data_IF_648120563303
#
_entry.id   IF_648120563303
#
_cell.length_a   1.000
_cell.length_b   1.000
_cell.length_c   1.000
_cell.angle_alpha   90.00
_cell.angle_beta   90.00
_cell.angle_gamma   90.00
#
_symmetry.space_group_name_H-M   'P 1'
#
loop_
_entity.id
_entity.type
_entity.pdbx_description
1 polymer ?
#
# COMPACT_ATOMS: atom_id res chain seq x y z
N UNK A 1 -5.20 7.35 64.16
CA UNK A 1 -4.96 6.80 63.10
C UNK A 1 -4.20 7.24 61.87
N UNK A 2 -3.58 7.87 61.34
CA UNK A 2 -3.18 8.83 60.12
C UNK A 2 -2.50 7.63 58.58
N UNK A 3 -3.48 7.74 58.13
CA UNK A 3 -3.22 6.57 56.81
C UNK A 3 -2.01 7.27 55.96
N UNK A 4 -0.59 6.77 55.75
CA UNK A 4 0.27 7.27 55.56
C UNK A 4 0.23 7.23 53.73
N UNK A 5 0.33 8.24 53.16
CA UNK A 5 -0.19 8.62 51.86
C UNK A 5 1.06 8.09 50.95
N UNK A 6 0.94 6.65 50.48
CA UNK A 6 2.75 6.42 49.78
C UNK A 6 2.67 7.20 48.47
N UNK A 7 3.61 8.16 48.93
CA UNK A 7 4.45 9.01 47.76
C UNK A 7 4.95 7.86 46.17
N UNK A 8 4.31 7.71 45.72
CA UNK A 8 4.19 6.38 43.93
C UNK A 8 5.96 7.57 43.53
N UNK A 9 6.93 6.56 43.66
CA UNK A 9 8.40 7.06 43.33
C UNK A 9 7.95 7.39 41.54
N UNK A 10 9.12 8.33 41.13
CA UNK A 10 9.22 8.56 39.75
C UNK A 10 9.31 7.12 38.38
N UNK A 11 9.85 6.30 39.16
CA UNK A 11 10.69 4.85 38.85
C UNK A 11 9.20 4.15 38.90
N UNK A 12 7.80 4.47 39.22
CA UNK A 12 7.10 3.77 39.15
C UNK A 12 6.14 3.71 38.04
N UNK A 13 6.34 4.52 37.31
CA UNK A 13 5.58 5.04 35.56
C UNK A 13 6.49 4.23 34.60
N UNK A 14 5.61 3.72 33.35
CA UNK A 14 6.12 3.32 31.94
C UNK A 14 7.15 4.80 31.66
N UNK A 15 8.10 4.40 30.72
CA UNK A 15 9.23 5.42 30.52
C UNK A 15 8.84 4.93 28.49
N UNK A 16 8.45 6.30 28.21
CA UNK A 16 8.52 5.95 26.63
C UNK A 16 9.58 6.92 26.09
N UNK A 17 10.21 6.66 24.82
CA UNK A 17 11.03 8.11 24.05
C UNK A 17 10.15 8.53 22.89
N UNK A 18 9.83 9.74 22.98
CA UNK A 18 8.90 10.51 22.28
C UNK A 18 9.76 10.71 20.98
N UNK A 19 10.30 10.35 20.11
CA UNK A 19 10.78 11.17 18.39
C UNK A 19 9.74 12.35 18.37
N UNK A 20 10.21 13.64 18.06
CA UNK A 20 10.02 14.98 17.75
C UNK A 20 10.48 15.11 16.74
N UNK A 21 9.37 15.92 15.41
CA UNK A 21 10.35 16.68 14.44
C UNK A 21 11.30 17.62 14.76
N UNK A 22 12.18 17.87 14.08
CA UNK A 22 13.22 19.10 14.15
C UNK A 22 12.37 20.25 14.85
N UNK A 23 12.85 21.34 15.61
CA UNK A 23 12.35 22.23 16.09
C UNK A 23 11.09 21.86 17.04
N UNK A 24 10.14 21.40 17.24
CA UNK A 24 8.85 20.96 17.58
C UNK A 24 9.56 20.44 19.77
N UNK A 25 10.24 20.21 19.23
CA UNK A 25 10.81 20.01 21.03
C UNK A 25 11.10 21.49 22.22
N UNK A 26 11.56 22.21 21.26
CA UNK A 26 12.09 23.47 21.99
C UNK A 26 10.57 24.39 21.81
N UNK A 27 9.87 24.48 20.94
CA UNK A 27 8.56 25.05 20.92
C UNK A 27 7.70 24.22 22.43
N UNK A 28 8.11 23.29 22.55
CA UNK A 28 6.98 22.30 23.62
C UNK A 28 7.96 23.24 24.87
N UNK A 29 8.52 23.30 24.99
CA UNK A 29 10.20 23.53 26.35
C UNK A 29 9.73 24.96 26.38
N UNK A 30 9.24 25.96 25.73
CA UNK A 30 8.85 27.56 25.96
C UNK A 30 7.22 27.59 26.13
N UNK A 31 6.65 26.63 25.47
CA UNK A 31 5.24 26.38 26.02
C UNK A 31 5.36 26.19 27.90
N UNK A 32 6.14 24.70 27.96
CA UNK A 32 6.19 24.67 29.20
C UNK A 32 6.66 25.43 30.53
N UNK A 33 7.38 26.23 29.98
CA UNK A 33 7.84 27.65 30.77
C UNK A 33 7.15 28.89 31.27
N UNK A 34 5.91 28.76 29.95
CA UNK A 34 5.21 30.03 29.76
C UNK A 34 3.72 29.68 30.54
N UNK A 35 3.78 28.22 31.14
CA UNK A 35 2.71 27.87 31.99
C UNK A 35 3.26 27.06 33.18
N UNK A 36 4.59 27.31 33.57
CA UNK A 36 4.87 26.70 34.80
C UNK A 36 4.98 25.29 35.22
N UNK A 37 4.92 24.43 34.57
CA UNK A 37 4.88 22.75 34.35
C UNK A 37 6.13 22.08 33.40
N UNK A 38 6.33 21.27 34.18
CA UNK A 38 7.50 20.55 33.29
C UNK A 38 7.03 20.21 31.87
N UNK A 39 7.99 19.78 31.47
CA UNK A 39 7.15 19.49 29.90
C UNK A 39 7.00 17.92 29.68
N UNK A 40 6.68 17.06 30.52
CA UNK A 40 5.99 16.28 30.39
C UNK A 40 4.64 15.98 30.58
N UNK A 41 4.76 16.74 32.26
CA UNK A 41 3.34 17.32 32.68
C UNK A 41 2.43 17.89 31.46
N UNK A 42 2.73 18.87 30.66
CA UNK A 42 2.70 19.16 29.28
C UNK A 42 2.17 18.66 28.52
N UNK A 43 3.19 17.56 27.91
CA UNK A 43 2.62 16.53 26.86
C UNK A 43 1.80 15.70 27.44
N UNK A 44 1.93 15.48 28.68
CA UNK A 44 0.52 14.10 29.23
C UNK A 44 -0.95 15.06 28.77
N UNK A 45 -0.91 16.30 29.52
CA UNK A 45 -2.09 17.35 29.56
C UNK A 45 -2.24 17.55 27.98
N UNK A 46 -1.98 17.64 27.04
CA UNK A 46 -2.55 18.27 25.96
C UNK A 46 -2.49 16.37 24.96
N UNK A 47 -2.13 15.16 25.38
CA UNK A 47 -2.89 14.02 25.12
C UNK A 47 -4.16 14.13 25.65
N UNK A 48 -3.87 14.15 26.90
CA UNK A 48 -5.64 13.85 27.37
C UNK A 48 -6.84 14.83 26.77
N UNK A 49 -5.89 16.17 26.28
CA UNK A 49 -7.51 17.50 25.87
C UNK A 49 -7.62 16.82 24.49
N UNK A 50 -6.85 16.02 23.69
CA UNK A 50 -7.31 15.77 22.42
C UNK A 50 -7.62 14.28 22.77
N UNK A 51 -7.55 13.49 23.61
CA UNK A 51 -8.33 12.11 23.83
C UNK A 51 -10.01 12.76 23.93
N UNK A 52 -10.01 13.55 25.01
CA UNK A 52 -11.50 13.98 25.24
C UNK A 52 -11.71 14.77 23.94
N UNK A 53 -11.37 15.34 23.35
CA UNK A 53 -11.68 15.87 21.79
C UNK A 53 -12.40 15.37 20.97
N UNK A 54 -11.82 13.74 20.94
CA UNK A 54 -12.58 12.89 20.11
C UNK A 54 -13.19 12.19 20.16
N UNK A 55 -14.30 12.48 21.86
CA UNK A 55 -14.94 11.50 22.07
C UNK A 55 -14.60 10.11 22.09
N UNK A 56 -15.33 9.12 23.14
CA UNK A 56 -14.81 8.02 22.52
C UNK A 56 -15.46 7.71 21.23
N UNK A 57 -14.70 6.63 20.78
CA UNK A 57 -14.57 6.58 19.49
C UNK A 57 -16.08 4.95 19.05
N UNK A 58 -17.21 6.07 18.83
CA UNK A 58 -18.14 5.01 18.89
C UNK A 58 -18.05 3.58 18.50
N UNK A 59 -18.07 2.46 19.23
CA UNK A 59 -17.99 1.54 17.63
C UNK A 59 -19.19 1.60 16.97
N UNK A 60 -18.76 1.55 15.79
CA UNK A 60 -19.66 1.05 14.60
C UNK A 60 -20.68 0.47 14.80
N UNK A 61 -22.06 1.06 14.97
CA UNK A 61 -23.24 0.44 15.07
C UNK A 61 -23.89 -0.47 13.64
N UNK A 62 -23.72 -1.92 13.92
CA UNK A 62 -23.73 -2.87 13.03
C UNK A 62 -25.45 -2.34 12.45
N UNK A 63 -26.13 -2.15 11.08
CA UNK A 63 -26.85 -2.13 10.67
C UNK A 63 -27.87 -2.98 10.68
N UNK A 64 -29.00 -2.49 11.87
CA UNK A 64 -30.33 -3.58 11.75
C UNK A 64 -30.88 -3.95 10.64
N UNK A 65 -31.10 -4.76 10.05
CA UNK A 65 -31.97 -5.64 8.81
C UNK A 65 -33.20 -5.65 9.21
N UNK A 66 -34.12 -4.50 8.84
CA UNK A 66 -35.64 -4.47 8.82
C UNK A 66 -35.93 -5.74 8.43
N UNK A 67 -37.05 -6.74 9.70
CA UNK A 67 -37.55 -7.31 9.77
C UNK A 67 -39.24 -7.01 9.63
N UNK A 68 -39.45 -7.85 8.01
CA UNK A 68 -40.88 -7.72 8.06
C UNK A 68 -41.66 -7.70 8.72
N UNK A 69 -42.98 -6.98 9.34
CA UNK A 69 -43.55 -7.06 10.47
C UNK A 69 -44.91 -7.91 9.76
N UNK A 70 -45.60 -9.37 10.09
CA UNK A 70 -46.94 -9.91 9.92
C UNK A 70 -47.25 -9.67 11.34
N UNK A 71 -48.73 -9.35 11.43
CA UNK A 71 -49.48 -9.22 12.29
C UNK A 71 -50.50 -10.90 12.85
N UNK A 72 -49.86 -11.61 13.97
CA UNK A 72 -51.21 -12.18 14.13
C UNK A 72 -51.09 -12.19 15.65
N UNK A 73 -52.51 -12.04 16.10
CA UNK A 73 -52.68 -11.88 17.14
C UNK A 73 -52.56 -13.53 18.09
N UNK A 74 -52.41 -13.77 19.48
CA UNK A 74 -53.43 -14.05 20.36
C UNK A 74 -51.99 -14.08 21.90
N UNK A 75 -52.37 -13.92 22.94
CA UNK A 75 -51.94 -13.95 24.10
C UNK A 75 -51.63 -15.22 24.64
N UNK A 76 -50.66 -15.50 25.15
CA UNK A 76 -51.00 -16.18 26.75
C UNK A 76 -49.17 -16.23 26.86
N UNK A 77 -49.22 -15.87 28.52
CA UNK A 77 -47.82 -15.51 29.62
C UNK A 77 -47.16 -17.19 29.67
N UNK A 78 -46.32 -17.16 29.58
CA UNK A 78 -45.60 -18.27 29.95
C UNK A 78 -44.51 -17.33 29.75
N UNK A 79 -43.39 -16.74 31.32
CA UNK A 79 -41.94 -16.72 31.51
C UNK A 79 -41.34 -17.51 31.61
N UNK A 80 -40.75 -17.92 30.56
CA UNK A 80 -39.70 -19.15 30.28
C UNK A 80 -38.69 -17.94 30.19
N UNK A 81 -37.75 -18.15 31.45
CA UNK A 81 -36.66 -17.37 31.54
C UNK A 81 -35.26 -18.15 30.52
N UNK A 82 -35.61 -17.41 29.21
CA UNK A 82 -34.44 -17.81 27.91
C UNK A 82 -33.29 -17.14 28.51
N UNK A 83 -32.69 -17.73 29.13
CA UNK A 83 -30.97 -17.49 28.98
C UNK A 83 -30.29 -17.62 27.52
N UNK A 84 -30.62 -16.60 27.14
CA UNK A 84 -30.49 -15.81 25.70
C UNK A 84 -28.91 -15.97 25.55
N UNK A 85 -28.18 -16.90 25.69
CA UNK A 85 -26.42 -16.84 25.25
C UNK A 85 -26.30 -16.13 24.37
N UNK A 86 -25.46 -15.21 24.13
CA UNK A 86 -25.27 -14.05 23.10
C UNK A 86 -24.88 -14.90 22.13
N UNK A 87 -24.97 -15.37 20.78
CA UNK A 87 -24.35 -15.96 19.70
C UNK A 87 -23.04 -15.79 19.58
N UNK A 88 -22.08 -16.64 20.03
CA UNK A 88 -20.60 -16.62 19.93
C UNK A 88 -19.92 -16.06 18.72
N UNK A 89 -19.50 -15.16 18.91
CA UNK A 89 -18.77 -14.13 18.04
C UNK A 89 -18.03 -15.07 17.33
N UNK A 90 -18.06 -15.41 16.70
CA UNK A 90 -17.22 -15.99 15.62
C UNK A 90 -15.95 -15.24 15.65
N UNK A 91 -15.00 -16.47 16.22
CA UNK A 91 -13.75 -15.40 15.81
C UNK A 91 -13.18 -15.25 14.53
N UNK A 92 -13.03 -14.20 13.81
CA UNK A 92 -13.12 -13.93 12.55
C UNK A 92 -11.05 -14.30 13.10
N UNK A 93 -10.92 -15.05 11.19
CA UNK A 93 -9.76 -15.63 11.58
C UNK A 93 -8.82 -14.21 11.36
N UNK A 94 -7.86 -14.35 11.65
CA UNK A 94 -6.58 -12.81 11.37
C UNK A 94 -6.53 -12.51 9.65
N UNK A 95 -6.46 -13.89 8.87
CA UNK A 95 -6.45 -13.74 7.72
C UNK A 95 -7.33 -13.01 6.79
N UNK A 96 -8.63 -13.09 7.57
CA UNK A 96 -10.29 -12.68 7.04
C UNK A 96 -10.27 -10.91 7.80
N UNK A 97 -9.48 -11.18 8.54
CA UNK A 97 -9.87 -9.57 9.22
C UNK A 97 -8.49 -8.65 8.89
N UNK A 98 -7.44 -9.17 7.84
CA UNK A 98 -6.60 -8.63 7.40
C UNK A 98 -7.41 -8.01 5.79
N UNK A 99 -7.65 -9.42 5.43
CA UNK A 99 -8.47 -8.89 4.10
C UNK A 99 -9.32 -8.00 4.09
N UNK A 100 -10.72 -7.90 5.38
CA UNK A 100 -11.40 -6.82 5.46
C UNK A 100 -10.86 -5.87 5.44
N UNK A 101 -10.04 -5.46 6.65
CA UNK A 101 -9.11 -4.23 6.28
C UNK A 101 -8.89 -3.83 5.16
N UNK A 102 -8.00 -4.26 4.62
CA UNK A 102 -7.18 -4.31 3.33
C UNK A 102 -8.37 -3.50 1.74
N UNK A 103 -9.70 -4.01 2.28
CA UNK A 103 -10.50 -3.89 1.11
C UNK A 103 -10.99 -2.89 1.43
N UNK A 104 -11.42 -2.15 2.48
CA UNK A 104 -12.46 -1.24 3.55
C UNK A 104 -10.80 -0.18 3.14
N UNK A 105 -10.07 -0.38 3.38
CA UNK A 105 -8.84 0.50 3.23
C UNK A 105 -8.96 1.39 1.52
N UNK A 106 -9.04 0.12 1.03
CA UNK A 106 -8.74 0.42 -0.63
C UNK A 106 -10.16 0.98 -0.93
N UNK A 107 -11.06 0.76 -0.62
CA UNK A 107 -11.99 1.39 -1.29
C UNK A 107 -12.55 3.02 -0.53
N UNK A 108 -11.99 3.44 0.33
CA UNK A 108 -11.56 4.59 1.14
C UNK A 108 -10.51 5.91 0.31
N UNK A 109 -9.11 4.84 0.16
CA UNK A 109 -8.28 5.76 -1.00
C UNK A 109 -8.51 6.38 -2.02
N UNK A 110 -9.70 5.83 -3.17
CA UNK A 110 -10.49 6.82 -4.10
C UNK A 110 -10.59 8.41 -3.77
N UNK A 111 -11.06 8.33 -2.50
CA UNK A 111 -12.23 9.17 -1.89
C UNK A 111 -10.74 10.17 -1.47
N UNK A 112 -9.22 9.93 -1.12
CA UNK A 112 -8.50 9.86 -0.33
C UNK A 112 -7.17 10.30 -0.96
N UNK A 113 -6.62 11.80 -1.76
CA UNK A 113 -5.64 11.83 -2.29
C UNK A 113 -5.81 11.24 -3.96
N UNK A 114 -7.53 10.92 -4.32
CA UNK A 114 -6.89 10.59 -5.43
C UNK A 114 -6.50 9.20 -5.90
N UNK A 115 -6.71 8.32 -4.42
CA UNK A 115 -6.18 7.04 -5.14
C UNK A 115 -4.25 7.44 -4.73
N UNK A 116 -4.07 8.13 -4.65
CA UNK A 116 -2.07 8.19 -4.68
C UNK A 116 -1.84 8.31 -3.15
N UNK A 117 -1.07 7.30 -2.36
CA UNK A 117 -0.81 6.95 -1.46
C UNK A 117 0.55 6.54 -0.77
N UNK A 118 0.96 6.59 0.33
CA UNK A 118 2.15 6.04 0.59
C UNK A 118 1.84 5.52 1.93
N UNK A 119 1.48 4.55 2.47
CA UNK A 119 1.10 4.05 3.73
C UNK A 119 2.53 3.01 4.26
N UNK A 120 3.05 3.23 5.54
CA UNK A 120 3.21 2.57 6.49
C UNK A 120 2.69 2.10 7.67
N UNK A 121 3.00 0.32 7.17
CA UNK A 121 1.92 -0.11 8.95
C UNK A 121 3.13 -0.57 9.50
N UNK A 122 3.21 -0.21 10.70
CA UNK A 122 3.96 -1.07 12.02
C UNK A 122 3.09 -2.11 12.31
N UNK A 123 3.20 -3.44 12.20
CA UNK A 123 2.84 -4.42 13.51
C UNK A 123 3.45 -3.91 14.65
N UNK A 124 2.41 -4.27 15.40
CA UNK A 124 2.59 -3.92 17.02
C UNK A 124 3.26 -5.30 17.13
N UNK A 125 4.59 -4.89 17.94
CA UNK A 125 5.83 -4.87 18.15
C UNK A 125 6.86 -4.73 17.21
N UNK A 126 6.89 -4.73 16.19
CA UNK A 126 7.72 -4.57 15.20
C UNK A 126 7.74 -2.85 15.13
N UNK A 127 9.23 -2.37 14.73
CA UNK A 127 9.45 -1.08 14.58
C UNK A 127 9.89 -0.95 12.81
N UNK A 128 10.24 -2.21 12.35
CA UNK A 128 10.65 -1.67 11.02
C UNK A 128 9.83 -1.07 10.15
N UNK A 129 8.61 -1.24 10.29
CA UNK A 129 7.64 -0.66 9.22
C UNK A 129 7.71 -1.41 8.00
N UNK A 130 6.25 -1.77 7.43
CA UNK A 130 6.49 -2.31 5.91
C UNK A 130 5.59 -0.95 5.56
N UNK A 131 6.65 -1.14 4.16
CA UNK A 131 6.02 -0.05 3.08
C UNK A 131 4.78 -0.73 1.90
N UNK A 132 3.72 -0.17 2.08
CA UNK A 132 2.88 -0.10 0.96
C UNK A 132 3.14 0.49 0.23
N UNK A 133 3.48 1.03 -1.14
CA UNK A 133 3.87 1.54 -2.15
C UNK A 133 2.24 1.88 -2.94
N UNK A 134 2.00 2.93 -3.06
CA UNK A 134 0.50 2.92 -4.33
C UNK A 134 1.67 2.65 -5.47
N UNK A 135 0.68 1.70 -6.38
CA UNK A 135 1.04 1.34 -7.90
C UNK A 135 0.97 2.70 -8.78
N UNK A 136 1.56 3.04 -9.84
CA UNK A 136 1.48 3.42 -10.79
C UNK A 136 0.03 3.07 -11.96
N UNK A 137 -1.06 4.10 -11.59
CA UNK A 137 -1.93 4.25 -12.69
C UNK A 137 -1.90 4.83 -14.26
N UNK A 138 -2.23 4.28 -15.32
CA UNK A 138 -1.94 4.58 -16.51
C UNK A 138 -3.54 5.52 -16.87
N UNK A 139 -3.37 5.69 -17.76
CA UNK A 139 -5.22 7.29 -18.06
C UNK A 139 -6.04 6.67 -18.18
N UNK A 140 -6.42 4.94 -18.07
CA UNK A 140 -7.38 4.54 -18.14
C UNK A 140 -7.78 4.56 -16.17
N UNK A 141 -6.78 4.60 -15.13
CA UNK A 141 -6.51 4.66 -14.30
C UNK A 141 -6.17 2.91 -13.97
N UNK A 142 -5.64 2.13 -14.98
CA UNK A 142 -5.54 0.69 -14.73
C UNK A 142 -3.98 0.83 -13.93
N UNK A 143 -3.84 -0.41 -12.89
CA UNK A 143 -1.80 -0.51 -12.64
C UNK A 143 -1.34 -0.76 -13.96
N UNK A 144 -0.42 -0.06 -14.49
CA UNK A 144 0.43 -0.01 -15.18
C UNK A 144 1.73 -0.01 -14.74
N UNK A 145 3.31 -1.01 -14.79
CA UNK A 145 3.98 0.28 -14.72
C UNK A 145 5.01 0.46 -15.69
N UNK A 146 5.12 1.20 -15.63
CA UNK A 146 6.06 2.49 -17.00
C UNK A 146 6.61 1.71 -17.72
N UNK A 147 7.48 0.47 -17.23
CA UNK A 147 8.63 -0.53 -18.28
C UNK A 147 7.64 -1.32 -19.26
N UNK A 148 5.94 -1.59 -18.94
CA UNK A 148 5.13 -2.49 -19.97
C UNK A 148 5.48 -1.58 -20.62
N UNK A 149 4.76 -0.28 -20.54
CA UNK A 149 4.58 -0.14 -21.55
C UNK A 149 5.69 0.36 -22.61
N UNK A 150 7.16 0.69 -22.15
CA UNK A 150 8.38 1.13 -22.72
C UNK A 150 8.24 -0.23 -23.76
N UNK A 151 8.16 -1.01 -22.82
CA UNK A 151 8.78 -2.80 -24.09
C UNK A 151 7.33 -2.87 -25.03
N UNK A 152 6.34 -2.75 -24.57
CA UNK A 152 5.28 -2.91 -25.57
C UNK A 152 5.48 -1.54 -27.03
N UNK A 153 5.97 -0.51 -26.57
CA UNK A 153 6.19 0.46 -27.40
C UNK A 153 7.71 0.26 -28.42
N UNK A 154 8.28 -0.76 -27.67
CA UNK A 154 9.81 -1.17 -28.50
C UNK A 154 9.05 -2.48 -29.47
N UNK A 155 8.60 -3.38 -28.99
CA UNK A 155 7.86 -4.07 -29.70
C UNK A 155 6.56 -3.53 -31.15
N UNK A 156 6.16 -2.97 -30.31
CA UNK A 156 4.89 -2.07 -31.84
C UNK A 156 6.06 -1.62 -32.80
N UNK A 157 7.06 -0.88 -32.39
CA UNK A 157 8.03 -0.37 -33.31
C UNK A 157 8.53 -1.54 -34.15
N UNK A 158 8.74 -2.07 -34.08
CA UNK A 158 9.76 -3.09 -34.29
C UNK A 158 8.24 -4.36 -35.27
N UNK A 159 7.41 -4.18 -34.69
CA UNK A 159 6.18 -4.55 -35.69
C UNK A 159 6.12 -3.81 -36.86
N UNK A 160 5.53 -2.64 -36.89
CA UNK A 160 6.13 -1.24 -37.96
C UNK A 160 7.11 -1.69 -38.84
N UNK A 161 8.39 -1.47 -38.21
CA UNK A 161 9.71 -1.83 -39.33
C UNK A 161 9.28 -3.02 -40.13
N UNK A 162 9.38 -4.06 -39.74
CA UNK A 162 9.10 -5.14 -40.23
C UNK A 162 8.21 -5.16 -41.37
N UNK A 163 7.11 -4.33 -41.41
CA UNK A 163 6.24 -4.25 -41.69
C UNK A 163 6.02 -3.37 -43.70
N UNK A 164 7.29 -2.09 -43.23
CA UNK A 164 7.88 -1.59 -44.62
C UNK A 164 8.50 -2.37 -45.37
N UNK A 165 8.91 -2.50 -46.39
CA UNK A 165 9.29 -3.38 -47.20
C UNK A 165 10.73 -2.55 -47.21
N UNK A 166 11.89 -3.52 -47.59
CA UNK A 166 13.21 -3.07 -47.81
C UNK A 166 13.45 -2.22 -48.79
N UNK A 167 12.69 -2.58 -49.95
CA UNK A 167 12.70 -2.00 -51.26
C UNK A 167 11.90 -0.44 -51.07
N UNK A 168 11.22 -0.42 -50.27
CA UNK A 168 10.77 0.96 -50.16
C UNK A 168 11.34 1.91 -49.18
N UNK A 169 12.46 1.79 -48.14
CA UNK A 169 13.41 2.73 -47.25
C UNK A 169 13.63 3.38 -48.11
N UNK A 170 13.87 3.75 -49.47
CA UNK A 170 14.39 4.74 -50.07
C UNK A 170 13.30 5.56 -50.31
N UNK A 171 12.24 5.16 -49.57
CA UNK A 171 10.92 6.74 -50.10
C UNK A 171 10.36 6.87 -48.76
N UNK A 172 10.93 6.56 -47.65
CA UNK A 172 11.18 6.52 -46.56
C UNK A 172 11.98 7.58 -45.89
N UNK A 173 13.28 8.06 -46.61
CA UNK A 173 14.31 8.30 -46.40
C UNK A 173 16.20 7.95 -46.18
N UNK A 174 15.62 6.27 -46.33
CA UNK A 174 16.63 5.71 -46.14
C UNK A 174 16.18 4.84 -44.72
N UNK A 175 16.79 3.66 -44.50
CA UNK A 175 17.29 3.02 -43.64
C UNK A 175 17.01 3.39 -42.23
N UNK A 176 17.67 4.58 -41.71
CA UNK A 176 18.11 4.99 -40.71
C UNK A 176 16.64 6.02 -40.19
N UNK A 177 16.26 6.67 -41.15
CA UNK A 177 14.95 7.23 -41.35
C UNK A 177 13.34 6.13 -40.81
N UNK A 178 13.51 5.01 -41.32
CA UNK A 178 12.73 4.19 -41.06
C UNK A 178 12.81 3.87 -39.23
N UNK A 179 14.43 3.44 -39.28
CA UNK A 179 14.50 2.70 -37.53
C UNK A 179 14.10 4.01 -36.86
N UNK A 180 14.48 5.47 -37.02
CA UNK A 180 14.26 6.28 -35.80
C UNK A 180 12.47 6.40 -36.08
N UNK A 181 11.95 6.75 -37.29
CA UNK A 181 10.03 6.87 -37.36
C UNK A 181 9.50 5.43 -36.74
N UNK A 182 10.09 3.93 -36.33
CA UNK A 182 9.29 2.92 -35.95
C UNK A 182 9.79 2.32 -34.65
N UNK A 183 11.28 2.04 -33.85
CA UNK A 183 11.51 1.52 -32.82
C UNK A 183 12.74 1.95 -32.34
N UNK A 184 12.86 3.02 -32.88
CA UNK A 184 14.31 3.50 -32.64
C UNK A 184 14.09 4.96 -31.03
N UNK A 185 13.38 5.28 -30.75
CA UNK A 185 12.95 5.80 -30.29
C UNK A 185 12.20 5.39 -29.08
N UNK A 186 11.84 4.00 -29.04
CA UNK A 186 11.32 2.68 -27.60
C UNK A 186 12.37 1.95 -27.40
N UNK A 187 13.18 2.02 -28.41
CA UNK A 187 14.82 0.80 -27.95
C UNK A 187 15.51 2.31 -27.11
N UNK A 188 15.57 3.50 -27.53
CA UNK A 188 16.93 4.52 -26.58
C UNK A 188 16.02 4.17 -25.05
N UNK A 189 14.77 4.60 -25.37
CA UNK A 189 13.82 4.57 -23.79
C UNK A 189 14.03 3.45 -22.91
N UNK A 190 14.81 2.35 -23.90
CA UNK A 190 14.76 0.77 -22.84
C UNK A 190 16.67 1.21 -22.54
N UNK A 191 17.36 1.08 -23.55
CA UNK A 191 18.50 1.44 -23.08
C UNK A 191 18.77 2.47 -21.98
N UNK A 192 18.25 3.60 -21.81
CA UNK A 192 18.68 4.40 -20.67
C UNK A 192 17.63 4.17 -19.76
N UNK A 193 16.67 3.19 -19.77
CA UNK A 193 16.06 3.02 -18.52
C UNK A 193 17.07 2.93 -17.12
N UNK A 194 16.66 3.46 -16.21
CA UNK A 194 17.86 3.57 -15.02
C UNK A 194 16.78 3.42 -13.77
N UNK A 195 15.41 3.21 -14.17
CA UNK A 195 14.34 3.06 -12.72
C UNK A 195 13.87 1.32 -12.53
N UNK A 196 13.91 1.16 -11.12
CA UNK A 196 13.54 -0.30 -10.98
C UNK A 196 11.64 -0.23 -11.80
N UNK A 197 11.18 -1.42 -11.25
CA UNK A 197 10.05 -1.61 -11.62
C UNK A 197 9.52 -1.17 -10.63
N UNK A 198 7.99 -1.03 -10.94
CA UNK A 198 7.04 -0.62 -10.05
C UNK A 198 5.74 -1.60 -9.46
N UNK A 199 5.72 -2.94 -10.36
CA UNK A 199 4.71 -3.99 -10.19
C UNK A 199 5.63 -5.35 -10.63
N UNK A 200 5.07 -6.04 -10.29
CA UNK A 200 5.23 -7.11 -10.64
C UNK A 200 5.51 -7.68 -12.20
N UNK A 201 4.03 -7.62 -12.50
CA UNK A 201 4.22 -7.36 -14.23
C UNK A 201 4.90 -6.62 -14.91
N UNK A 202 5.53 -5.53 -14.37
CA UNK A 202 6.59 -4.91 -14.40
C UNK A 202 8.15 -5.52 -15.01
N UNK A 203 8.40 -6.15 -13.84
CA UNK A 203 9.81 -7.01 -13.59
C UNK A 203 9.73 -8.37 -13.99
N UNK A 204 8.14 -8.67 -14.55
CA UNK A 204 7.91 -9.87 -15.56
C UNK A 204 8.23 -9.78 -16.99
N UNK A 205 8.02 -8.49 -17.29
CA UNK A 205 7.82 -8.09 -18.89
C UNK A 205 9.27 -7.89 -19.36
N UNK A 206 9.78 -6.62 -18.18
CA UNK A 206 11.75 -6.41 -18.46
C UNK A 206 12.32 -7.80 -18.55
N UNK A 207 12.28 -9.24 -17.45
CA UNK A 207 13.14 -10.20 -17.94
C UNK A 207 13.00 -10.88 -18.96
N UNK A 208 11.35 -10.76 -19.42
CA UNK A 208 11.04 -11.63 -20.75
C UNK A 208 11.95 -11.14 -21.95
N UNK A 209 11.89 -9.85 -21.99
CA UNK A 209 12.78 -8.86 -22.67
C UNK A 209 13.58 -9.19 -22.92
N UNK A 210 14.43 -8.54 -22.12
CA UNK A 210 15.63 -8.84 -21.30
C UNK A 210 16.81 -10.61 -22.02
N UNK A 211 15.37 -11.58 -21.75
CA UNK A 211 15.56 -13.07 -21.76
C UNK A 211 15.52 -13.11 -23.48
N UNK A 212 15.03 -12.36 -24.44
CA UNK A 212 14.94 -12.43 -25.78
C UNK A 212 15.80 -11.86 -26.01
N UNK A 213 16.66 -10.56 -25.86
CA UNK A 213 17.70 -10.01 -26.59
C UNK A 213 18.75 -11.17 -25.80
N UNK A 214 19.14 -11.40 -24.53
CA UNK A 214 20.20 -12.15 -24.80
C UNK A 214 19.71 -13.35 -25.93
N UNK A 215 19.12 -14.24 -26.16
CA UNK A 215 19.14 -15.16 -27.20
C UNK A 215 19.33 -14.51 -28.53
N UNK A 216 18.92 -13.47 -28.79
CA UNK A 216 19.27 -12.99 -30.34
C UNK A 216 21.03 -12.32 -29.89
N UNK A 217 21.30 -12.13 -29.34
CA UNK A 217 23.00 -11.25 -29.02
C UNK A 217 23.42 -12.33 -28.13
N UNK A 218 24.84 -12.19 -28.54
CA UNK A 218 25.70 -13.25 -27.83
C UNK A 218 26.13 -12.76 -26.45
N UNK A 219 25.50 -13.28 -25.63
CA UNK A 219 25.57 -13.02 -24.30
C UNK A 219 26.17 -13.95 -23.68
N UNK A 220 26.75 -13.75 -22.39
CA UNK A 220 27.79 -15.32 -21.72
C UNK A 220 26.51 -16.25 -20.96
N UNK A 221 26.43 -17.62 -21.33
CA UNK A 221 26.01 -18.83 -21.50
C UNK A 221 25.41 -18.93 -20.19
N UNK A 222 25.81 -17.60 -19.06
CA UNK A 222 25.12 -17.93 -17.48
C UNK A 222 23.70 -17.72 -17.52
N UNK A 223 23.72 -16.18 -18.29
CA UNK A 223 22.55 -14.90 -18.09
C UNK A 223 21.24 -15.65 -18.71
N UNK A 224 21.19 -16.25 -19.54
CA UNK A 224 20.28 -16.88 -20.38
C UNK A 224 19.23 -17.63 -18.47
N UNK A 225 19.99 -18.69 -18.05
CA UNK A 225 19.54 -19.71 -17.12
C UNK A 225 19.38 -18.47 -15.79
N UNK A 226 19.88 -17.59 -15.52
CA UNK A 226 19.69 -16.56 -14.29
C UNK A 226 18.63 -15.99 -15.12
N UNK A 227 18.03 -15.45 -15.98
CA UNK A 227 16.70 -14.34 -16.46
C UNK A 227 16.07 -16.04 -16.00
N UNK A 228 15.90 -16.97 -16.59
CA UNK A 228 14.83 -17.57 -16.41
C UNK A 228 14.64 -18.33 -15.07
N UNK A 229 15.47 -18.38 -14.07
CA UNK A 229 15.43 -18.25 -12.98
C UNK A 229 14.54 -17.86 -12.23
N UNK A 230 15.32 -16.44 -12.53
CA UNK A 230 14.27 -14.96 -11.36
C UNK A 230 12.94 -14.74 -12.17
N UNK A 231 12.31 -15.31 -13.70
CA UNK A 231 11.40 -15.23 -14.08
C UNK A 231 10.20 -15.96 -13.63
N UNK A 232 11.04 -17.67 -13.39
CA UNK A 232 10.03 -18.69 -12.98
C UNK A 232 9.69 -18.76 -11.44
N UNK A 233 10.43 -18.08 -10.59
CA UNK A 233 10.07 -17.00 -9.36
C UNK A 233 9.33 -16.73 -9.64
N UNK A 234 9.37 -15.31 -10.22
CA UNK A 234 8.23 -14.63 -10.24
C UNK A 234 6.98 -14.64 -10.73
N UNK A 235 6.75 -15.69 -11.69
CA UNK A 235 5.70 -16.19 -12.37
C UNK A 235 5.08 -17.26 -11.33
N UNK A 236 6.06 -18.23 -10.59
CA UNK A 236 5.31 -19.01 -9.68
C UNK A 236 5.11 -18.66 -8.76
N UNK A 237 5.44 -17.46 -8.05
CA UNK A 237 5.18 -17.08 -6.75
C UNK A 237 3.27 -16.27 -6.79
N UNK A 238 2.38 -16.73 -7.65
CA UNK A 238 1.05 -16.75 -7.54
C UNK A 238 0.61 -17.89 -7.13
N UNK A 239 1.16 -18.94 -6.88
CA UNK A 239 0.31 -20.09 -6.44
C UNK A 239 0.03 -20.07 -4.65
#
# INVERSE_FOLDING_TARGET
MSRFNKRTKVKDFDQFQLRLPPGMRATIAAMSADVDVSMNALIVHLIEQGMKAKGPATAPTVPSHGSITHPCMRKDEMNVATNTTAPAVEQELICDKVDRLARELSEALPQWFNGQFMAMVYPAGDVRGYWFRSLFRDENGEKTDPVVKAVQDYRDGCARFNAINSADWPLHGGEDAVIEKTYGGPMKALENWDRPCASRDGAIAALRHALAESEDIYCSDSIGPMLRAALGYLEGASA
#
